data_IF_939448170870
#
_entry.id   IF_939448170870
#
_cell.length_a   1.000
_cell.length_b   1.000
_cell.length_c   1.000
_cell.angle_alpha   90.00
_cell.angle_beta   90.00
_cell.angle_gamma   90.00
#
_symmetry.space_group_name_H-M   'P 1'
#
loop_
_entity.id
_entity.type
_entity.pdbx_description
1 polymer ?
#
# COMPACT_ATOMS: atom_id res chain seq x y z
N UNK A 1 15.72 31.57 -53.36
CA UNK A 1 14.52 31.66 -51.65
C UNK A 1 14.76 30.75 -51.45
N UNK A 2 15.28 30.11 -50.61
CA UNK A 2 15.07 28.58 -49.73
C UNK A 2 14.52 29.38 -48.04
N UNK A 3 13.95 28.61 -47.93
CA UNK A 3 12.43 29.12 -46.49
C UNK A 3 12.00 27.69 -46.30
N UNK A 4 13.31 26.58 -45.25
CA UNK A 4 12.77 25.70 -44.95
C UNK A 4 12.02 26.41 -43.15
N UNK A 5 11.02 26.03 -43.17
CA UNK A 5 10.39 26.19 -41.97
C UNK A 5 10.27 24.67 -40.83
N UNK A 6 11.59 24.79 -40.36
CA UNK A 6 11.83 23.90 -39.34
C UNK A 6 10.87 24.41 -37.70
N UNK A 7 10.00 24.34 -37.92
CA UNK A 7 9.15 23.57 -36.62
C UNK A 7 9.73 22.62 -35.92
N UNK A 8 10.55 22.45 -34.95
CA UNK A 8 10.88 22.37 -33.47
C UNK A 8 9.40 22.68 -32.86
N UNK A 9 8.57 21.92 -32.41
CA UNK A 9 8.94 20.43 -31.12
C UNK A 9 8.23 20.97 -30.16
N UNK A 10 7.04 20.46 -29.77
CA UNK A 10 6.22 20.23 -28.61
C UNK A 10 5.66 18.76 -28.94
N UNK A 11 6.62 18.36 -27.71
CA UNK A 11 6.38 16.69 -27.49
C UNK A 11 6.00 17.02 -26.03
N UNK A 12 4.73 17.38 -25.71
CA UNK A 12 4.61 16.89 -24.36
C UNK A 12 4.32 16.03 -23.64
N UNK A 13 5.73 16.01 -23.32
CA UNK A 13 5.46 14.41 -22.50
C UNK A 13 4.63 14.60 -21.44
N UNK A 14 4.05 14.13 -21.51
CA UNK A 14 2.87 13.54 -20.60
C UNK A 14 3.67 12.32 -19.66
N UNK A 15 4.04 12.46 -18.58
CA UNK A 15 4.97 12.07 -17.76
C UNK A 15 3.44 11.59 -17.26
N UNK A 16 3.40 10.12 -17.58
CA UNK A 16 2.10 9.45 -16.65
C UNK A 16 3.16 8.76 -15.94
N UNK A 17 2.88 9.22 -14.76
CA UNK A 17 3.75 8.24 -13.45
C UNK A 17 3.04 7.31 -13.34
N UNK A 18 3.97 6.35 -13.84
CA UNK A 18 3.59 4.68 -13.64
C UNK A 18 3.89 4.52 -12.47
N UNK A 19 3.09 4.08 -11.66
CA UNK A 19 3.67 3.24 -10.14
C UNK A 19 4.45 2.30 -10.14
N UNK A 20 5.25 2.98 -9.22
CA UNK A 20 6.59 1.55 -9.52
C UNK A 20 6.43 0.72 -9.25
N UNK A 21 7.27 -0.59 -10.01
CA UNK A 21 6.72 -1.98 -9.72
C UNK A 21 7.33 -2.54 -8.29
N UNK A 22 8.32 -1.62 -7.64
CA UNK A 22 8.36 -1.85 -6.47
C UNK A 22 8.70 -0.43 -5.48
N UNK A 23 8.56 -0.42 -4.29
CA UNK A 23 8.96 0.63 -3.12
C UNK A 23 9.41 0.45 -2.04
N UNK A 24 9.90 1.35 -1.52
CA UNK A 24 10.36 0.82 0.27
C UNK A 24 10.25 2.06 0.38
N UNK A 25 9.19 1.71 1.31
CA UNK A 25 8.62 3.15 2.08
C UNK A 25 9.08 2.67 4.04
N UNK A 26 8.88 3.82 5.13
CA UNK A 26 8.95 3.56 5.80
C UNK A 26 7.14 4.13 6.37
N UNK A 27 6.39 3.41 6.62
CA UNK A 27 5.13 3.52 7.67
C UNK A 27 4.60 3.40 8.88
N UNK A 28 3.57 4.08 9.32
CA UNK A 28 3.13 3.65 10.28
C UNK A 28 1.82 2.21 9.98
N UNK A 29 2.24 1.18 10.72
CA UNK A 29 1.37 -0.05 10.58
C UNK A 29 -0.48 0.11 11.37
N UNK A 30 -1.14 0.21 10.63
CA UNK A 30 -2.39 0.79 11.06
C UNK A 30 -3.01 -0.34 11.70
N UNK A 31 -4.03 -1.09 10.75
CA UNK A 31 -4.62 -2.78 10.68
C UNK A 31 -4.10 -3.33 9.97
N UNK A 32 -4.83 -4.54 10.39
CA UNK A 32 -4.85 -5.93 9.32
C UNK A 32 -6.04 -6.50 9.43
N UNK A 33 -6.95 -6.52 8.21
CA UNK A 33 -7.86 -7.37 7.80
C UNK A 33 -8.08 -8.72 6.91
N UNK A 34 -8.61 -9.70 6.83
CA UNK A 34 -9.44 -10.37 6.30
C UNK A 34 -10.38 -10.00 5.22
N UNK A 35 -10.47 -10.17 4.04
CA UNK A 35 -11.79 -10.23 3.38
C UNK A 35 -11.88 -11.90 2.69
N UNK A 36 -13.07 -12.18 1.76
CA UNK A 36 -13.27 -13.35 1.34
C UNK A 36 -12.39 -14.49 1.00
N UNK A 37 -11.64 -13.87 0.20
CA UNK A 37 -10.81 -14.49 -0.80
C UNK A 37 -8.75 -13.54 -0.51
N UNK A 38 -8.86 -12.53 0.20
CA UNK A 38 -7.24 -12.04 0.67
C UNK A 38 -7.61 -11.09 2.13
N UNK A 39 -5.72 -11.40 2.83
CA UNK A 39 -5.79 -9.86 3.93
C UNK A 39 -5.00 -9.07 3.39
N UNK A 40 -5.34 -7.68 3.81
CA UNK A 40 -4.93 -6.59 3.77
C UNK A 40 -3.97 -6.09 4.77
N UNK A 41 -3.09 -4.82 4.70
CA UNK A 41 -2.72 -4.10 5.58
C UNK A 41 -2.52 -2.53 5.25
N UNK A 42 -3.10 -2.07 6.15
CA UNK A 42 -3.89 -1.16 6.18
C UNK A 42 -2.06 -0.18 6.54
N UNK A 43 -1.75 1.09 6.17
CA UNK A 43 -0.49 1.79 6.74
C UNK A 43 -0.73 3.16 6.28
N UNK A 44 -0.04 4.05 6.70
CA UNK A 44 0.22 5.27 6.60
C UNK A 44 1.66 5.42 6.48
N UNK A 45 1.87 6.59 5.36
CA UNK A 45 3.35 6.79 5.00
C UNK A 45 3.99 7.83 5.97
N UNK A 46 4.80 7.79 6.38
CA UNK A 46 5.85 7.80 8.07
C UNK A 46 6.44 9.47 7.32
N UNK A 47 7.10 9.98 6.18
CA UNK A 47 7.64 10.62 5.94
C UNK A 47 6.83 11.22 4.13
N UNK A 48 5.65 11.89 4.65
CA UNK A 48 5.07 12.23 3.59
C UNK A 48 5.45 13.94 4.48
N UNK A 49 6.25 15.16 3.89
CA UNK A 49 6.39 16.24 3.88
C UNK A 49 4.97 17.08 4.20
N UNK A 50 4.54 17.66 4.92
CA UNK A 50 3.40 17.93 5.62
C UNK A 50 3.29 19.58 4.79
N UNK A 51 3.05 19.33 3.65
CA UNK A 51 2.78 20.57 2.67
C UNK A 51 0.93 20.81 3.02
N UNK A 52 0.63 22.04 3.41
CA UNK A 52 -0.23 22.04 4.23
C UNK A 52 -1.65 22.09 3.73
N UNK A 53 -2.38 21.54 4.63
CA UNK A 53 -3.40 20.59 3.74
C UNK A 53 -3.36 18.99 3.93
N UNK A 54 -2.60 18.23 3.25
CA UNK A 54 -2.12 16.95 2.73
C UNK A 54 -2.67 16.07 3.95
N UNK A 55 -3.70 15.19 4.16
CA UNK A 55 -3.72 13.95 4.93
C UNK A 55 -3.24 13.09 4.58
N UNK A 56 -2.18 12.20 5.59
CA UNK A 56 -1.50 11.43 5.46
C UNK A 56 -2.08 10.21 4.26
N UNK A 57 -0.69 10.18 3.54
CA UNK A 57 -0.98 9.15 2.36
C UNK A 57 -1.45 8.17 3.47
N UNK A 58 -2.49 7.44 3.10
CA UNK A 58 -3.20 6.06 3.18
C UNK A 58 -2.77 4.73 2.30
N UNK A 59 -2.15 4.00 2.50
CA UNK A 59 -1.65 2.66 1.84
C UNK A 59 -2.67 1.30 1.92
N UNK A 60 -3.42 0.88 1.42
CA UNK A 60 -3.85 -0.13 1.95
C UNK A 60 -3.24 -1.42 0.50
N UNK A 61 -2.83 -2.56 0.77
CA UNK A 61 -1.74 -3.32 0.64
C UNK A 61 -2.04 -5.05 0.61
N UNK A 62 -1.80 -5.59 -0.21
CA UNK A 62 -2.10 -7.25 0.26
C UNK A 62 -1.16 -7.62 0.54
N UNK A 63 -0.98 -8.69 2.13
CA UNK A 63 -0.38 -9.03 3.08
C UNK A 63 0.31 -10.14 1.94
N UNK A 64 1.51 -9.78 1.76
CA UNK A 64 2.59 -10.52 1.11
C UNK A 64 3.58 -11.69 1.91
N UNK A 65 4.39 -10.58 3.24
CA UNK A 65 5.04 -10.80 4.54
C UNK A 65 4.49 -12.54 4.92
N UNK A 66 4.79 -13.96 4.50
CA UNK A 66 3.58 -14.92 5.12
C UNK A 66 4.27 -14.72 6.48
N UNK A 67 5.47 -14.75 6.75
CA UNK A 67 5.42 -14.94 8.14
C UNK A 67 4.86 -13.75 9.09
N UNK A 68 4.69 -12.36 8.75
CA UNK A 68 3.84 -11.03 9.61
C UNK A 68 2.25 -11.79 9.59
N UNK A 69 1.87 -11.94 7.93
CA UNK A 69 0.50 -12.56 8.14
C UNK A 69 0.05 -13.42 8.53
N UNK A 70 0.59 -14.45 8.48
CA UNK A 70 0.47 -15.36 9.88
C UNK A 70 0.14 -15.29 10.94
N UNK A 71 1.12 -14.24 11.45
CA UNK A 71 0.88 -14.06 13.03
C UNK A 71 -0.32 -13.23 13.19
N UNK A 72 -0.68 -12.43 12.10
CA UNK A 72 -2.01 -11.68 12.52
C UNK A 72 -3.19 -12.01 11.91
N UNK A 73 -3.04 -12.96 10.92
CA UNK A 73 -4.21 -13.78 10.43
C UNK A 73 -4.70 -14.69 11.97
N UNK A 74 -3.77 -15.68 13.11
CA UNK A 74 -4.49 -15.98 13.56
C UNK A 74 -5.25 -14.78 15.01
N UNK A 75 -4.53 -13.78 14.94
CA UNK A 75 -5.21 -13.03 15.96
C UNK A 75 -6.73 -12.50 15.44
N UNK A 76 -6.74 -11.38 14.63
CA UNK A 76 -8.12 -11.59 13.18
C UNK A 76 -8.54 -12.94 13.62
N UNK A 77 -8.92 -14.23 12.95
CA UNK A 77 -9.55 -14.89 13.26
C UNK A 77 -10.45 -15.40 15.09
N UNK A 78 -9.55 -15.12 15.73
CA UNK A 78 -9.72 -15.34 17.05
C UNK A 78 -10.90 -13.99 17.71
N UNK A 79 -10.88 -12.83 16.83
CA UNK A 79 -11.32 -11.56 17.36
C UNK A 79 -12.62 -11.65 16.45
N UNK A 80 -12.34 -12.49 14.99
CA UNK A 80 -13.86 -12.18 14.33
C UNK A 80 -15.16 -13.38 15.07
N UNK A 81 -14.35 -14.56 15.67
CA UNK A 81 -15.17 -15.13 16.45
C UNK A 81 -16.36 -14.77 17.70
N UNK A 82 -16.05 -13.31 17.91
CA UNK A 82 -16.29 -12.99 18.97
C UNK A 82 -17.60 -12.05 18.64
N UNK A 83 -17.78 -11.70 16.95
CA UNK A 83 -18.77 -10.69 16.75
C UNK A 83 -19.34 -11.31 15.65
N UNK A 84 -20.49 -10.47 15.30
CA UNK A 84 -21.73 -11.27 14.65
C UNK A 84 -21.18 -11.21 13.05
N UNK A 85 -21.33 -12.62 12.64
CA UNK A 85 -20.96 -12.56 10.81
C UNK A 85 -21.16 -12.00 9.65
N UNK A 86 -22.00 -10.88 9.99
CA UNK A 86 -21.99 -9.66 9.14
C UNK A 86 -21.47 -8.03 9.84
N UNK A 87 -20.37 -8.24 10.42
CA UNK A 87 -19.82 -7.10 11.29
C UNK A 87 -18.32 -7.68 10.96
N UNK A 88 -17.88 -6.41 9.98
CA UNK A 88 -16.53 -6.24 9.41
C UNK A 88 -15.72 -5.50 10.88
N UNK A 89 -14.99 -6.26 11.09
CA UNK A 89 -13.75 -4.93 11.97
C UNK A 89 -12.60 -5.98 11.26
N UNK A 90 -11.19 -4.55 11.90
CA UNK A 90 -9.96 -4.67 11.46
C UNK A 90 -8.97 -5.13 12.74
N UNK A 91 -8.06 -5.82 12.58
CA UNK A 91 -7.12 -6.07 14.03
C UNK A 91 -6.23 -4.74 13.82
N UNK A 92 -6.42 -3.79 14.90
CA UNK A 92 -5.39 -2.64 15.58
C UNK A 92 -3.80 -3.28 15.61
N UNK A 93 -3.04 -2.60 14.73
CA UNK A 93 -1.57 -2.45 14.94
C UNK A 93 -0.63 -1.79 15.95
N UNK A 94 -1.43 -0.70 16.19
CA UNK A 94 -0.95 0.11 17.92
C UNK A 94 -0.31 0.66 16.72
N UNK A 95 0.03 1.63 15.60
CA UNK A 95 0.50 2.77 14.86
C UNK A 95 2.06 2.14 14.88
N UNK A 96 2.69 0.93 15.14
CA UNK A 96 4.11 0.69 14.97
C UNK A 96 4.98 1.16 13.92
N UNK A 97 5.94 1.95 14.12
CA UNK A 97 6.95 2.45 12.88
C UNK A 97 7.56 1.18 12.27
N UNK A 98 7.63 1.61 10.89
CA UNK A 98 7.91 0.24 10.11
C UNK A 98 8.70 0.69 8.87
N UNK A 99 9.77 -0.26 8.28
CA UNK A 99 9.99 -0.27 6.93
C UNK A 99 9.73 -1.72 6.25
N UNK A 100 8.61 -0.91 5.08
CA UNK A 100 8.37 -2.16 4.09
C UNK A 100 8.98 -2.22 2.69
N UNK A 101 8.71 -3.44 2.29
CA UNK A 101 8.99 -3.44 0.39
C UNK A 101 7.64 -3.70 -0.35
N UNK A 102 7.12 -3.17 -0.76
CA UNK A 102 6.29 -3.36 -1.64
C UNK A 102 6.51 -3.80 -3.01
N UNK A 103 5.71 -4.32 -3.91
CA UNK A 103 5.61 -5.14 -5.35
C UNK A 103 4.43 -4.84 -5.75
N UNK A 104 4.43 -4.31 -6.92
CA UNK A 104 2.98 -4.02 -7.68
C UNK A 104 2.38 -5.30 -8.06
N UNK A 105 1.79 -5.54 -7.92
CA UNK A 105 0.90 -7.25 -8.59
C UNK A 105 -0.62 -6.94 -9.21
N UNK A 106 -0.87 -7.95 -10.34
CA UNK A 106 -2.43 -7.55 -10.53
C UNK A 106 -2.88 -8.13 -9.50
N UNK A 107 -4.06 -7.49 -9.27
CA UNK A 107 -4.90 -8.03 -8.21
C UNK A 107 -5.84 -8.98 -9.20
N UNK A 108 -5.79 -10.50 -8.72
CA UNK A 108 -6.71 -11.08 -9.60
C UNK A 108 -8.73 -10.93 -9.63
N UNK A 109 -8.92 -10.27 -8.57
CA UNK A 109 -10.40 -9.98 -8.29
C UNK A 109 -11.10 -8.77 -9.17
N UNK A 110 -9.96 -7.65 -8.94
CA UNK A 110 -10.46 -6.80 -9.51
C UNK A 110 -9.82 -6.08 -10.71
N UNK A 111 -8.99 -7.05 -11.01
CA UNK A 111 -7.92 -6.53 -12.28
C UNK A 111 -6.63 -5.48 -12.09
N UNK A 112 -7.16 -4.77 -11.41
CA UNK A 112 -6.17 -3.28 -11.15
C UNK A 112 -5.13 -4.10 -10.39
N UNK A 113 -3.80 -2.92 -10.62
CA UNK A 113 -2.65 -3.40 -10.22
C UNK A 113 -2.75 -2.47 -8.09
N UNK A 114 -2.34 -3.48 -7.48
CA UNK A 114 -2.21 -3.51 -6.35
C UNK A 114 -0.88 -3.63 -5.89
N UNK A 115 -0.19 -2.69 -4.45
CA UNK A 115 0.78 -3.52 -4.08
C UNK A 115 0.45 -4.48 -2.83
N UNK A 116 1.60 -5.49 -3.17
CA UNK A 116 1.92 -6.90 -2.07
C UNK A 116 2.76 -5.89 -1.21
N UNK A 117 2.47 -5.87 0.00
CA UNK A 117 4.02 -6.07 0.67
C UNK A 117 4.56 -7.03 1.13
N UNK A 118 5.93 -7.29 0.75
CA UNK A 118 6.73 -8.62 0.74
C UNK A 118 7.39 -8.64 2.23
N UNK A 119 7.90 -7.60 3.15
CA UNK A 119 8.31 -7.62 4.12
C UNK A 119 8.12 -6.91 4.81
N UNK A 120 8.10 -6.89 6.11
CA UNK A 120 8.15 -5.60 7.22
C UNK A 120 9.47 -5.85 8.22
N UNK A 121 10.06 -4.79 8.20
CA UNK A 121 10.73 -4.50 9.59
C UNK A 121 10.61 -3.51 10.52
N UNK A 122 10.07 -3.70 11.63
CA UNK A 122 9.71 -2.58 12.39
C UNK A 122 11.21 -2.11 13.12
N UNK A 123 10.78 -0.77 13.14
CA UNK A 123 11.93 0.24 13.19
C UNK A 123 11.94 0.46 14.87
N UNK A 124 13.57 0.53 15.55
CA UNK A 124 13.03 1.27 17.26
C UNK A 124 12.87 2.45 16.91
N UNK A 125 12.33 3.12 17.51
CA UNK A 125 12.29 4.31 18.07
C UNK A 125 13.45 5.17 18.36
#
# INVERSE_FOLDING_TARGET
MKKILLAFGLFSLQHAYALPSTMTEEVYLKSFACGSDSCYLSMEIANVDNVDNVDNVHLSTFCGDRQYCTQYHQAYENMMQHLAEDEYQEYELNDRKARVNLKLVDNPYSGQKIYETQSIVYLKN
#
